data_IF_932640467092
#
_entry.id   IF_932640467092
#
_cell.length_a   1.000
_cell.length_b   1.000
_cell.length_c   1.000
_cell.angle_alpha   90.00
_cell.angle_beta   90.00
_cell.angle_gamma   90.00
#
_symmetry.space_group_name_H-M   'P 1'
#
loop_
_entity.id
_entity.type
_entity.pdbx_description
1 polymer ?
#
# COMPACT_ATOMS: atom_id res chain seq x y z
N UNK A 1 45.48 21.98 77.89
CA UNK A 1 46.49 21.65 76.82
C UNK A 1 45.16 20.70 76.21
N UNK A 2 44.10 20.43 75.71
CA UNK A 2 42.97 19.60 75.31
C UNK A 2 43.17 19.39 73.52
N UNK A 3 43.60 18.36 73.12
CA UNK A 3 43.84 18.20 71.44
C UNK A 3 42.14 17.22 71.10
N UNK A 4 41.68 17.88 70.40
CA UNK A 4 40.54 18.08 69.75
C UNK A 4 40.66 17.39 68.39
N UNK A 5 40.43 16.27 68.34
CA UNK A 5 40.80 14.73 66.80
C UNK A 5 39.37 15.49 66.36
N UNK A 6 39.65 16.15 65.13
CA UNK A 6 38.37 15.64 64.20
C UNK A 6 38.82 14.62 63.44
N UNK A 7 37.68 13.80 63.22
CA UNK A 7 36.96 12.44 62.72
C UNK A 7 36.76 12.95 61.53
N UNK A 8 37.41 12.92 60.49
CA UNK A 8 36.70 13.31 58.70
C UNK A 8 35.91 11.66 58.93
N UNK A 9 34.95 11.91 58.77
CA UNK A 9 33.81 10.36 57.78
C UNK A 9 33.56 10.72 56.51
N UNK A 10 34.13 9.96 55.56
CA UNK A 10 33.99 9.99 53.78
C UNK A 10 33.03 9.54 53.63
N UNK A 11 31.81 10.38 53.12
CA UNK A 11 30.47 10.58 52.18
C UNK A 11 30.81 9.35 51.25
N UNK A 12 30.51 8.26 51.18
CA UNK A 12 30.47 7.80 49.90
C UNK A 12 29.51 7.88 49.35
N UNK A 13 29.23 8.39 48.28
CA UNK A 13 28.25 9.20 46.91
C UNK A 13 27.95 7.57 46.20
N UNK A 14 26.85 7.14 47.09
CA UNK A 14 27.08 6.00 45.92
C UNK A 14 26.04 6.35 44.77
N UNK A 15 27.19 6.73 44.08
CA UNK A 15 25.83 6.91 42.75
C UNK A 15 25.21 5.40 42.03
N UNK A 16 24.06 5.32 42.57
CA UNK A 16 22.69 4.92 41.85
C UNK A 16 22.98 4.79 40.02
N UNK A 17 23.74 4.04 39.77
CA UNK A 17 23.38 4.10 38.19
C UNK A 17 22.29 3.46 37.65
N UNK A 18 21.11 4.36 37.76
CA UNK A 18 19.83 4.09 37.19
C UNK A 18 20.23 3.31 35.71
N UNK A 19 20.52 2.22 35.75
CA UNK A 19 20.61 1.40 34.06
C UNK A 19 19.20 1.35 33.35
N UNK A 20 18.94 2.64 32.66
CA UNK A 20 17.96 2.57 32.06
C UNK A 20 17.61 1.05 31.38
N UNK A 21 16.79 0.26 32.04
CA UNK A 21 16.62 -0.61 31.22
C UNK A 21 15.79 -0.21 30.13
N UNK A 22 16.61 -0.67 29.29
CA UNK A 22 15.87 -0.43 27.59
C UNK A 22 14.73 -0.98 27.65
N UNK A 23 13.47 -0.34 27.98
CA UNK A 23 11.85 -0.60 28.28
C UNK A 23 12.03 -2.06 26.33
N UNK A 24 11.83 -3.31 26.81
CA UNK A 24 11.85 -4.24 26.11
C UNK A 24 10.50 -3.63 24.95
N UNK A 25 10.85 -3.05 23.84
CA UNK A 25 9.82 -3.01 22.87
C UNK A 25 9.11 -4.64 22.30
N UNK A 26 8.39 -4.82 21.87
CA UNK A 26 6.73 -4.03 22.03
C UNK A 26 6.30 -4.45 23.23
N UNK A 27 5.60 -3.31 24.02
CA UNK A 27 4.99 -3.65 25.12
C UNK A 27 3.84 -3.15 25.42
N UNK A 28 3.21 -2.67 24.28
CA UNK A 28 1.97 -2.70 24.37
C UNK A 28 1.22 -2.49 22.25
N UNK A 29 -0.10 -3.07 22.42
CA UNK A 29 -0.62 -3.23 20.92
C UNK A 29 0.41 -2.20 19.86
N UNK A 30 0.52 -2.55 19.03
CA UNK A 30 0.83 -1.44 17.31
C UNK A 30 -0.21 -1.72 16.29
N UNK A 31 -0.01 0.16 15.87
CA UNK A 31 -1.19 0.02 15.03
C UNK A 31 -0.59 0.70 13.59
N UNK A 32 -1.05 -0.44 12.69
CA UNK A 32 -0.96 -0.05 11.56
C UNK A 32 -2.11 0.44 10.60
N UNK A 33 -1.58 2.22 10.31
CA UNK A 33 -2.42 2.84 9.63
C UNK A 33 -2.39 2.61 8.22
N UNK A 34 -3.45 2.46 7.42
CA UNK A 34 -4.15 1.96 6.54
C UNK A 34 -4.91 3.19 5.56
N UNK A 35 -4.09 3.93 4.59
CA UNK A 35 -4.68 5.38 4.85
C UNK A 35 -6.03 5.31 3.37
N UNK A 36 -6.80 4.07 3.76
CA UNK A 36 -7.98 3.40 2.70
C UNK A 36 -9.48 3.13 3.51
N UNK A 37 -10.35 3.33 3.01
CA UNK A 37 -11.15 2.67 3.74
C UNK A 37 -11.42 1.32 3.55
N UNK A 38 -11.87 0.47 4.68
CA UNK A 38 -12.02 -0.61 5.29
C UNK A 38 -12.34 -1.59 3.67
N UNK A 39 -12.30 -3.06 3.84
CA UNK A 39 -12.50 -3.73 2.96
C UNK A 39 -12.06 -3.53 1.28
N UNK A 40 -10.94 -2.36 1.08
CA UNK A 40 -10.14 -2.58 0.00
C UNK A 40 -8.71 -3.26 0.12
N UNK A 41 -7.71 -3.41 -0.78
CA UNK A 41 -6.77 -4.52 -0.76
C UNK A 41 -5.78 -3.92 -0.51
N UNK A 42 -5.80 -2.49 0.07
CA UNK A 42 -4.72 -2.48 1.31
C UNK A 42 -4.53 -2.86 2.33
N UNK A 43 -6.31 -2.47 2.86
CA UNK A 43 -6.98 -2.91 4.10
C UNK A 43 -6.07 -4.61 3.56
N UNK A 44 -6.77 -5.38 3.22
CA UNK A 44 -7.09 -6.80 3.27
C UNK A 44 -5.47 -7.57 3.23
N UNK A 45 -4.61 -7.16 2.46
CA UNK A 45 -3.04 -6.90 2.75
C UNK A 45 -2.62 -6.31 4.07
N UNK A 46 -2.92 -5.57 4.45
CA UNK A 46 -2.53 -5.01 6.22
C UNK A 46 -3.12 -5.95 6.49
N UNK A 47 -4.15 -6.72 6.67
CA UNK A 47 -5.02 -7.11 8.23
C UNK A 47 -4.02 -8.89 8.17
N UNK A 48 -3.97 -9.03 6.65
CA UNK A 48 -3.50 -10.85 6.60
C UNK A 48 -1.96 -10.75 7.36
N UNK A 49 -1.31 -9.22 7.11
CA UNK A 49 -0.03 -9.12 7.41
C UNK A 49 0.32 -8.64 9.06
N UNK A 50 -0.91 -7.98 9.51
CA UNK A 50 -0.96 -7.97 10.92
C UNK A 50 -1.07 -8.76 11.75
N UNK A 51 -1.41 -9.71 11.28
CA UNK A 51 -1.39 -11.44 12.23
C UNK A 51 -0.75 -12.15 11.85
N UNK A 52 0.37 -11.87 10.65
CA UNK A 52 1.53 -12.66 10.76
C UNK A 52 2.72 -12.31 11.57
N UNK A 53 2.41 -10.79 11.73
CA UNK A 53 3.70 -10.00 12.50
C UNK A 53 3.23 -10.51 14.25
N UNK A 54 1.93 -10.97 14.56
CA UNK A 54 1.62 -11.17 15.80
C UNK A 54 2.53 -11.75 16.58
N UNK A 55 3.25 -13.01 16.02
CA UNK A 55 3.57 -14.25 16.82
C UNK A 55 5.37 -13.69 16.77
N UNK A 56 5.95 -12.95 15.51
CA UNK A 56 7.56 -12.39 16.04
C UNK A 56 7.57 -11.14 16.40
N UNK A 57 6.41 -10.74 16.91
CA UNK A 57 6.78 -9.42 17.93
C UNK A 57 6.21 -9.48 19.25
N UNK A 58 5.81 -10.73 19.67
CA UNK A 58 4.76 -11.06 20.95
C UNK A 58 3.92 -10.30 21.16
N UNK A 59 3.26 -9.42 19.90
CA UNK A 59 1.84 -7.78 21.09
C UNK A 59 0.91 -8.51 19.92
N UNK A 60 -0.10 -7.71 20.02
CA UNK A 60 -1.45 -7.49 19.03
C UNK A 60 -1.15 -6.42 18.23
N UNK A 61 -1.57 -6.71 17.25
CA UNK A 61 -1.03 -5.48 15.72
C UNK A 61 -2.76 -5.36 15.38
N UNK A 62 -2.87 -3.79 15.46
CA UNK A 62 -4.09 -3.70 14.69
C UNK A 62 -4.30 -2.91 13.74
N UNK A 63 -5.27 -2.54 12.87
CA UNK A 63 -5.09 -2.03 11.67
C UNK A 63 -6.63 -1.18 11.85
N UNK A 64 -5.67 0.22 11.54
CA UNK A 64 -6.19 1.76 11.46
C UNK A 64 -6.32 1.75 10.39
N UNK A 65 -8.06 2.39 9.67
CA UNK A 65 -8.70 2.89 8.43
C UNK A 65 -8.74 4.40 8.73
N UNK A 66 -7.54 5.31 7.81
CA UNK A 66 -7.40 6.67 8.20
C UNK A 66 -7.66 7.42 6.13
N UNK A 67 -8.53 7.43 6.11
CA UNK A 67 -8.68 7.09 4.44
C UNK A 67 -8.81 8.73 3.97
N UNK A 68 -8.59 8.58 2.84
CA UNK A 68 -8.74 10.42 1.99
C UNK A 68 -7.28 10.83 1.39
N UNK A 69 -7.96 11.99 0.28
CA UNK A 69 -7.14 12.37 -0.55
C UNK A 69 -5.97 11.21 -1.26
N UNK A 70 -6.45 10.32 -1.67
CA UNK A 70 -5.61 9.56 -2.01
C UNK A 70 -4.69 8.55 -1.39
N UNK A 71 -4.61 8.35 -0.09
CA UNK A 71 -3.76 8.32 0.96
C UNK A 71 -3.01 9.01 1.64
N UNK A 72 -3.05 10.00 1.17
CA UNK A 72 -2.03 11.42 1.88
C UNK A 72 -2.60 11.82 3.55
N UNK A 73 -4.18 11.87 3.84
CA UNK A 73 -4.14 11.75 4.89
C UNK A 73 -3.79 10.45 5.95
N UNK A 74 -3.98 9.11 5.74
CA UNK A 74 -3.07 8.12 6.49
C UNK A 74 -1.92 8.26 6.84
N UNK A 75 -0.98 8.95 5.41
CA UNK A 75 0.43 9.12 5.74
C UNK A 75 0.45 9.96 6.61
N UNK A 76 0.13 11.10 6.05
CA UNK A 76 0.22 12.71 6.64
C UNK A 76 0.30 12.37 8.74
N UNK A 77 -1.07 11.50 9.04
CA UNK A 77 -0.98 10.73 10.28
C UNK A 77 -0.33 10.37 11.00
N UNK A 78 0.31 9.39 10.31
CA UNK A 78 2.05 8.87 10.90
C UNK A 78 3.14 9.47 10.69
N UNK A 79 3.46 10.14 9.82
CA UNK A 79 4.13 11.46 9.63
C UNK A 79 4.39 11.93 10.62
N UNK A 80 3.64 12.28 11.68
CA UNK A 80 3.23 13.47 12.48
C UNK A 80 2.77 12.30 14.19
N UNK A 81 2.51 11.27 13.87
CA UNK A 81 3.10 10.23 14.86
C UNK A 81 4.47 10.04 16.16
N UNK A 82 4.26 10.03 17.14
CA UNK A 82 5.10 9.75 18.16
C UNK A 82 6.59 8.39 17.17
N UNK A 83 7.24 9.19 16.95
CA UNK A 83 8.80 8.07 16.53
C UNK A 83 8.83 6.79 17.41
N UNK A 84 8.03 6.16 18.29
CA UNK A 84 8.49 5.18 19.26
C UNK A 84 8.16 3.61 18.61
N UNK A 85 7.69 3.51 17.26
CA UNK A 85 7.50 2.34 17.01
C UNK A 85 6.36 1.73 17.04
N UNK A 86 5.11 2.52 17.84
CA UNK A 86 3.54 2.02 18.00
C UNK A 86 2.97 2.23 16.95
N UNK A 87 2.66 3.22 16.30
CA UNK A 87 2.11 3.85 15.10
C UNK A 87 3.14 3.61 13.52
N UNK A 88 2.74 2.56 12.50
CA UNK A 88 3.06 2.34 11.38
C UNK A 88 2.41 2.70 10.24
N UNK A 89 2.60 3.14 9.41
CA UNK A 89 2.18 3.20 7.53
C UNK A 89 2.33 1.79 6.87
N UNK A 90 1.25 1.15 6.62
CA UNK A 90 1.25 0.27 5.62
C UNK A 90 0.67 1.31 4.42
N UNK A 91 1.16 1.42 3.32
CA UNK A 91 0.99 2.15 1.93
C UNK A 91 1.67 1.53 0.77
N UNK A 92 1.55 1.77 -0.65
CA UNK A 92 1.65 1.36 -1.76
C UNK A 92 2.26 2.22 -2.50
N UNK A 93 2.35 2.13 -3.72
CA UNK A 93 2.82 2.57 -5.00
C UNK A 93 2.15 4.17 -4.79
N UNK A 94 1.59 4.79 -4.17
CA UNK A 94 1.06 6.06 -4.05
C UNK A 94 2.28 7.17 -3.07
N UNK A 95 2.91 5.89 -2.35
CA UNK A 95 3.94 6.90 -1.74
C UNK A 95 5.39 7.78 -2.90
N UNK A 96 5.35 6.68 -4.00
CA UNK A 96 6.02 7.17 -4.88
C UNK A 96 5.60 8.06 -6.34
N UNK A 97 3.54 8.36 -6.12
CA UNK A 97 3.45 9.11 -6.81
C UNK A 97 2.65 10.07 -6.76
N UNK A 98 1.93 10.38 -5.05
CA UNK A 98 1.93 11.45 -4.77
C UNK A 98 2.41 13.40 -4.91
N UNK A 99 4.10 13.08 -4.56
CA UNK A 99 4.58 13.74 -4.73
C UNK A 99 4.60 14.72 -6.35
N UNK A 100 4.20 13.76 -7.14
CA UNK A 100 4.01 14.31 -8.82
C UNK A 100 2.43 14.47 -9.02
N UNK A 101 1.46 13.91 -8.08
CA UNK A 101 0.35 14.21 -8.27
C UNK A 101 -0.45 15.02 -7.62
N UNK A 102 -0.36 14.90 -6.05
CA UNK A 102 -0.55 16.78 -5.18
C UNK A 102 0.18 17.93 -4.94
N UNK A 103 -0.36 19.02 -5.44
CA UNK A 103 0.90 19.97 -5.18
C UNK A 103 0.88 20.26 -3.76
N UNK A 104 0.32 20.21 -3.16
CA UNK A 104 0.17 20.61 -1.43
C UNK A 104 0.35 19.37 -0.85
N UNK A 105 1.08 18.34 -1.11
CA UNK A 105 1.52 17.18 0.13
C UNK A 105 2.00 17.65 1.30
N UNK A 106 1.34 17.80 2.01
CA UNK A 106 1.34 18.12 3.68
C UNK A 106 2.58 17.36 4.40
N UNK A 107 3.44 16.20 3.86
CA UNK A 107 4.75 15.55 4.69
C UNK A 107 5.44 15.54 3.09
N UNK A 108 6.82 14.80 3.52
CA UNK A 108 7.80 14.96 2.29
C UNK A 108 8.34 13.05 2.50
N UNK A 109 7.91 12.57 0.97
CA UNK A 109 7.88 11.30 1.18
C UNK A 109 9.05 10.63 1.52
N UNK A 110 10.44 11.13 1.00
CA UNK A 110 11.89 10.88 1.80
C UNK A 110 12.33 10.85 2.56
N UNK A 111 11.53 11.93 3.59
CA UNK A 111 12.36 12.55 4.73
C UNK A 111 11.76 12.58 6.15
N UNK A 112 10.41 12.43 5.89
CA UNK A 112 9.11 11.61 6.90
C UNK A 112 9.14 10.91 7.58
N UNK A 113 10.07 9.95 6.99
CA UNK A 113 9.34 8.28 6.98
C UNK A 113 10.65 7.47 7.20
N UNK A 114 10.83 5.99 8.07
CA UNK A 114 11.68 5.25 7.98
C UNK A 114 11.02 4.46 7.54
N UNK A 115 11.84 3.44 6.64
CA UNK A 115 11.35 2.62 5.41
C UNK A 115 11.69 1.64 6.21
N UNK A 116 10.63 0.39 6.45
CA UNK A 116 11.14 -0.57 7.22
C UNK A 116 10.77 -2.15 6.16
N UNK A 117 10.81 -2.03 4.98
CA UNK A 117 10.72 -3.43 4.10
C UNK A 117 9.31 -3.25 3.20
N UNK A 118 9.59 -4.00 2.24
CA UNK A 118 8.53 -4.23 1.58
C UNK A 118 8.00 -5.33 1.48
N UNK A 119 6.09 -5.68 1.35
CA UNK A 119 5.87 -6.58 1.54
C UNK A 119 5.37 -7.49 0.33
N UNK A 120 4.70 -6.73 -0.59
CA UNK A 120 4.20 -8.01 -1.73
C UNK A 120 4.17 -7.14 -2.98
N UNK A 121 3.79 -7.13 -4.10
CA UNK A 121 3.81 -6.60 -5.55
C UNK A 121 2.51 -7.26 -5.89
N UNK A 122 1.47 -6.53 -6.14
CA UNK A 122 -0.06 -7.14 -6.73
C UNK A 122 -0.19 -6.13 -7.80
N UNK A 123 -0.46 -7.69 -8.71
CA UNK A 123 -1.08 -6.84 -10.02
C UNK A 123 -2.69 -6.38 -10.07
N UNK A 124 -2.78 -6.01 -11.13
CA UNK A 124 -3.85 -4.83 -11.03
C UNK A 124 -5.01 -5.85 -12.23
N UNK A 125 -5.98 -5.37 -12.21
CA UNK A 125 -7.45 -5.74 -13.18
C UNK A 125 -7.89 -5.05 -13.80
N UNK A 126 -8.40 -5.02 -15.08
CA UNK A 126 -9.87 -3.94 -15.67
C UNK A 126 -10.83 -4.80 -15.69
N UNK A 127 -11.47 -4.15 -15.02
CA UNK A 127 -12.96 -5.06 -14.10
C UNK A 127 -13.91 -4.53 -14.56
N UNK A 128 -15.58 -4.68 -14.82
CA UNK A 128 -16.32 -3.80 -15.02
C UNK A 128 -17.69 -4.44 -14.71
N UNK A 129 -18.58 -3.41 -14.32
CA UNK A 129 -19.86 -3.90 -13.78
C UNK A 129 -20.51 -5.15 -14.24
N UNK A 130 -21.69 -6.39 -14.15
CA UNK A 130 -21.84 -6.87 -14.18
C UNK A 130 -22.75 -6.89 -15.82
N UNK A 131 -23.73 -6.25 -16.04
CA UNK A 131 -24.76 -5.57 -16.74
C UNK A 131 -24.00 -5.29 -18.10
N UNK A 132 -22.55 -5.01 -17.84
CA UNK A 132 -21.65 -4.37 -19.15
C UNK A 132 -21.94 -5.30 -20.37
N UNK A 133 -22.20 -5.05 -21.26
CA UNK A 133 -22.53 -5.36 -22.73
C UNK A 133 -21.26 -5.92 -23.86
N UNK A 134 -20.25 -6.07 -22.76
CA UNK A 134 -18.51 -6.91 -23.01
C UNK A 134 -18.36 -8.33 -22.71
N UNK A 135 -18.04 -9.23 -22.78
CA UNK A 135 -17.61 -10.29 -22.44
C UNK A 135 -16.66 -10.66 -22.56
N UNK A 136 -15.29 -9.64 -23.60
CA UNK A 136 -13.96 -10.02 -23.37
C UNK A 136 -13.59 -8.31 -23.76
N UNK A 137 -12.21 -8.06 -23.87
CA UNK A 137 -11.49 -6.84 -24.11
C UNK A 137 -12.03 -6.31 -25.36
N UNK A 138 -11.99 -7.18 -26.82
CA UNK A 138 -11.91 -6.63 -27.77
C UNK A 138 -14.17 -5.62 -27.99
N UNK A 139 -14.60 -6.48 -27.28
CA UNK A 139 -15.75 -6.40 -27.24
C UNK A 139 -16.04 -4.76 -25.76
N UNK A 140 -15.25 -4.63 -25.11
CA UNK A 140 -15.72 -3.91 -24.02
C UNK A 140 -14.61 -2.61 -25.04
N UNK A 141 -13.31 -2.40 -25.50
CA UNK A 141 -12.95 -1.18 -26.69
C UNK A 141 -13.76 -0.82 -27.62
N UNK A 142 -14.78 -1.78 -28.56
CA UNK A 142 -16.01 -1.59 -29.11
C UNK A 142 -17.21 -0.64 -28.39
N UNK A 143 -17.25 -1.14 -27.37
CA UNK A 143 -18.45 -0.76 -26.83
C UNK A 143 -17.99 1.17 -25.55
N UNK A 144 -16.45 1.01 -25.05
CA UNK A 144 -15.97 2.16 -24.81
C UNK A 144 -16.56 3.24 -25.54
N UNK A 145 -16.11 2.94 -26.84
CA UNK A 145 -16.00 4.29 -28.56
C UNK A 145 -17.40 4.11 -28.59
N UNK A 146 -18.55 3.68 -28.51
CA UNK A 146 -19.87 3.73 -28.78
C UNK A 146 -20.29 4.87 -27.06
N UNK A 147 -19.63 4.65 -26.14
CA UNK A 147 -19.93 5.27 -24.98
C UNK A 147 -19.36 6.36 -24.73
N UNK A 148 -18.32 6.95 -24.94
CA UNK A 148 -17.30 8.27 -25.02
C UNK A 148 -18.17 9.35 -24.47
N UNK A 149 -17.75 9.74 -23.33
CA UNK A 149 -18.11 10.98 -22.58
C UNK A 149 -19.14 10.12 -21.40
N UNK A 150 -19.96 8.84 -21.52
CA UNK A 150 -20.94 8.76 -20.75
C UNK A 150 -20.13 7.66 -19.47
N UNK A 151 -19.01 7.21 -19.67
CA UNK A 151 -18.74 6.00 -18.98
C UNK A 151 -17.65 6.60 -17.68
N UNK A 152 -18.27 6.04 -16.65
CA UNK A 152 -17.35 6.04 -15.34
C UNK A 152 -16.54 5.49 -14.81
N UNK A 153 -15.39 5.61 -14.59
CA UNK A 153 -14.35 5.00 -14.08
C UNK A 153 -14.13 4.98 -12.55
N UNK A 154 -14.32 3.87 -11.62
CA UNK A 154 -13.86 4.17 -10.25
C UNK A 154 -12.55 4.20 -9.46
N UNK A 155 -12.40 5.00 -8.75
CA UNK A 155 -11.00 4.94 -8.23
C UNK A 155 -11.31 5.29 -6.35
N UNK A 156 -10.21 4.70 -6.21
CA UNK A 156 -9.86 4.99 -4.71
C UNK A 156 -9.56 6.57 -4.18
N UNK A 157 -9.20 7.65 -5.08
CA UNK A 157 -9.05 9.04 -4.81
C UNK A 157 -7.59 9.34 -5.32
N UNK A 158 -7.65 10.63 -6.31
CA UNK A 158 -6.23 11.28 -6.99
C UNK A 158 -5.32 10.92 -5.84
N UNK A 159 -4.53 10.30 -6.93
CA UNK A 159 -2.77 10.00 -6.49
C UNK A 159 -2.75 8.40 -5.85
N UNK A 160 -4.21 7.03 -5.88
CA UNK A 160 -4.31 6.44 -5.64
C UNK A 160 -3.33 5.04 -6.30
N UNK A 161 -3.36 4.16 -6.45
CA UNK A 161 -3.08 2.95 -7.13
C UNK A 161 -4.38 2.54 -8.40
N UNK A 162 -5.20 3.02 -8.10
CA UNK A 162 -6.52 2.49 -8.60
C UNK A 162 -7.08 3.90 -9.86
N UNK A 163 -6.45 5.33 -9.02
CA UNK A 163 -6.22 6.31 -9.94
C UNK A 163 -5.33 6.13 -11.18
N UNK A 164 -4.06 5.92 -10.76
CA UNK A 164 -2.87 5.76 -11.63
C UNK A 164 -3.18 4.69 -13.14
N UNK A 165 -3.77 3.83 -12.51
CA UNK A 165 -3.72 2.73 -13.47
C UNK A 165 -4.75 3.14 -14.01
N UNK A 166 -6.10 3.83 -14.17
CA UNK A 166 -7.15 4.15 -14.79
C UNK A 166 -6.94 5.17 -15.48
N UNK A 167 -5.67 6.20 -15.17
CA UNK A 167 -5.30 6.79 -16.03
C UNK A 167 -4.63 6.62 -17.41
N UNK A 168 -3.36 5.51 -16.88
CA UNK A 168 -2.70 4.49 -18.05
C UNK A 168 -3.54 4.09 -18.95
N UNK A 169 -4.81 3.34 -18.39
CA UNK A 169 -5.59 2.74 -19.33
C UNK A 169 -6.16 3.55 -20.32
N UNK A 170 -7.02 4.91 -20.06
CA UNK A 170 -7.64 5.24 -20.64
C UNK A 170 -6.33 6.48 -21.47
N UNK A 171 -5.52 6.65 -21.45
CA UNK A 171 -4.20 7.25 -22.42
C UNK A 171 -4.12 5.83 -23.09
N UNK A 172 -4.04 4.71 -22.82
CA UNK A 172 -3.23 3.40 -23.45
C UNK A 172 -4.90 2.96 -24.65
N UNK A 173 -5.97 3.24 -24.57
CA UNK A 173 -7.00 3.24 -25.25
C UNK A 173 -7.79 4.59 -25.85
N UNK A 174 -6.77 5.64 -25.43
CA UNK A 174 -7.59 6.75 -26.16
C UNK A 174 -8.67 6.98 -26.35
N UNK A 175 -9.39 6.81 -24.64
CA UNK A 175 -11.01 6.76 -24.42
C UNK A 175 -11.00 7.89 -23.06
N UNK A 176 -10.96 9.11 -23.35
CA UNK A 176 -11.62 9.72 -21.58
C UNK A 176 -12.53 9.55 -21.17
N UNK A 177 -12.88 8.89 -19.34
CA UNK A 177 -13.68 8.70 -19.29
C UNK A 177 -13.81 9.53 -17.56
N UNK A 178 -15.24 9.73 -17.52
CA UNK A 178 -15.26 10.05 -15.55
C UNK A 178 -14.70 9.37 -14.82
N UNK A 179 -13.83 9.89 -13.84
CA UNK A 179 -13.40 9.52 -12.61
C UNK A 179 -14.10 9.76 -11.99
N UNK A 180 -14.78 8.58 -11.17
CA UNK A 180 -15.38 8.67 -9.68
C UNK A 180 -13.93 8.54 -8.65
N UNK A 181 -14.45 9.46 -7.92
CA UNK A 181 -13.37 9.18 -6.37
C UNK A 181 -13.90 8.94 -5.40
N UNK A 182 -13.55 7.67 -5.03
CA UNK A 182 -14.01 6.71 -3.59
C UNK A 182 -12.83 7.32 -2.46
N UNK A 183 -13.03 6.63 -1.46
CA UNK A 183 -12.11 7.21 -0.01
C UNK A 183 -11.23 5.65 0.09
N UNK A 184 -11.57 4.80 -1.25
CA UNK A 184 -11.35 3.51 -0.81
C UNK A 184 -11.75 3.03 -2.44
N UNK A 185 -11.03 1.29 -2.59
CA UNK A 185 -11.59 0.80 -3.59
C UNK A 185 -12.56 -0.54 -3.36
N UNK A 186 -12.63 -0.31 -2.12
CA UNK A 186 -13.85 -0.97 -1.18
C UNK A 186 -15.15 -0.80 -1.67
N UNK A 187 -15.69 0.51 -0.86
CA UNK A 187 -17.45 1.65 -1.22
C UNK A 187 -16.67 1.59 -3.09
N UNK A 188 -16.30 1.53 -4.36
CA UNK A 188 -15.88 1.61 -5.51
C UNK A 188 -16.12 0.53 -5.93
N UNK A 189 -15.52 -0.72 -5.57
CA UNK A 189 -16.10 -2.16 -5.86
C UNK A 189 -17.36 -2.42 -5.44
N UNK A 190 -18.53 -1.79 -4.31
CA UNK A 190 -19.74 -2.27 -4.21
C UNK A 190 -20.78 -1.77 -5.65
N UNK A 191 -20.24 -0.22 -5.35
CA UNK A 191 -21.44 0.65 -6.61
C UNK A 191 -20.71 0.10 -7.97
N UNK A 192 -20.00 -0.42 -8.37
CA UNK A 192 -19.38 -1.42 -9.63
C UNK A 192 -20.24 -2.69 -9.72
N UNK A 193 -20.42 -3.52 -8.50
CA UNK A 193 -21.31 -4.59 -8.73
C UNK A 193 -22.80 -3.88 -8.89
N UNK A 194 -23.20 -2.97 -8.16
CA UNK A 194 -24.45 -2.79 -8.25
C UNK A 194 -24.86 -1.53 -9.60
N UNK A 195 -23.92 -1.45 -10.47
CA UNK A 195 -23.99 -0.99 -12.03
C UNK A 195 -23.81 0.82 -11.48
N UNK A 196 -23.31 1.26 -10.27
CA UNK A 196 -23.46 2.79 -10.31
C UNK A 196 -22.00 3.41 -11.33
N UNK A 197 -20.91 2.73 -11.03
CA UNK A 197 -19.77 2.91 -12.27
C UNK A 197 -19.55 1.56 -13.06
N UNK A 198 -19.04 2.15 -14.28
CA UNK A 198 -19.02 0.78 -15.46
C UNK A 198 -17.87 0.40 -15.09
N UNK A 199 -16.38 1.05 -14.82
CA UNK A 199 -15.24 0.24 -14.81
C UNK A 199 -14.46 0.47 -13.72
N UNK A 200 -13.36 0.03 -13.42
CA UNK A 200 -12.41 0.35 -12.29
C UNK A 200 -11.14 -0.64 -12.89
N UNK A 201 -10.27 0.20 -12.40
CA UNK A 201 -8.78 -0.79 -12.55
C UNK A 201 -8.15 -0.85 -11.15
N UNK A 202 -8.01 -2.67 -10.32
CA UNK A 202 -7.77 -2.35 -8.93
C UNK A 202 -7.11 -4.17 -8.63
N UNK A 203 -6.56 -4.14 -7.91
CA UNK A 203 -5.25 -4.62 -7.19
C UNK A 203 -6.25 -6.12 -7.26
N UNK A 204 -5.47 -7.06 -7.47
CA UNK A 204 -6.58 -8.68 -7.29
C UNK A 204 -6.39 -9.03 -6.12
N UNK A 205 -5.83 -8.73 -4.80
CA UNK A 205 -6.11 -9.13 -3.28
C UNK A 205 -7.78 -8.53 -3.26
N UNK A 206 -8.14 -7.44 -4.50
CA UNK A 206 -9.72 -7.29 -4.09
C UNK A 206 -10.29 -7.79 -5.13
N UNK A 207 -9.89 -8.45 -5.84
CA UNK A 207 -10.83 -8.51 -7.65
C UNK A 207 -10.97 -9.82 -7.19
N UNK A 208 -10.08 -11.24 -7.16
CA UNK A 208 -9.96 -12.09 -7.20
C UNK A 208 -10.98 -12.95 -6.96
N UNK A 209 -11.45 -12.49 -5.62
CA UNK A 209 -13.13 -13.55 -4.75
C UNK A 209 -14.38 -12.61 -5.72
N UNK A 210 -14.32 -11.59 -6.37
CA UNK A 210 -15.17 -11.35 -6.83
C UNK A 210 -15.44 -11.09 -8.43
N UNK A 211 -14.65 -11.69 -8.51
CA UNK A 211 -14.03 -12.53 -9.82
C UNK A 211 -14.85 -13.87 -10.22
N UNK A 212 -14.08 -14.77 -9.37
CA UNK A 212 -14.36 -16.04 -9.21
C UNK A 212 -16.17 -16.40 -8.95
N UNK A 213 -16.36 -15.37 -8.24
CA UNK A 213 -18.41 -15.36 -7.53
C UNK A 213 -18.78 -14.74 -9.06
N UNK A 214 -18.11 -14.14 -10.12
CA UNK A 214 -19.01 -13.68 -11.25
C UNK A 214 -20.05 -12.24 -11.26
N UNK A 215 -19.55 -11.75 -9.89
CA UNK A 215 -19.80 -10.37 -9.32
C UNK A 215 -19.61 -9.16 -9.95
N UNK A 216 -18.64 -9.45 -10.90
CA UNK A 216 -18.00 -8.20 -12.23
C UNK A 216 -17.47 -9.16 -13.12
N UNK A 217 -17.13 -8.30 -14.32
CA UNK A 217 -16.42 -9.21 -15.26
C UNK A 217 -15.17 -8.54 -15.48
N UNK A 218 -14.11 -9.48 -15.78
CA UNK A 218 -12.72 -9.06 -15.81
C UNK A 218 -12.31 -9.26 -17.11
N UNK A 219 -11.40 -8.00 -18.06
CA UNK A 219 -11.23 -8.06 -18.93
C UNK A 219 -9.82 -7.99 -19.62
N UNK A 220 -8.74 -7.81 -18.54
CA UNK A 220 -7.66 -7.77 -18.55
C UNK A 220 -6.59 -7.55 -17.36
N UNK A 221 -5.78 -8.61 -17.44
CA UNK A 221 -4.81 -8.37 -16.22
C UNK A 221 -3.69 -7.37 -16.63
N UNK A 222 -3.00 -6.39 -15.55
CA UNK A 222 -1.70 -5.42 -15.79
C UNK A 222 -0.74 -6.25 -15.92
N UNK A 223 0.02 -7.27 -15.47
CA UNK A 223 1.14 -7.77 -15.72
C UNK A 223 1.61 -7.84 -17.55
N UNK A 224 2.72 -8.32 -17.47
CA UNK A 224 3.47 -8.55 -19.13
C UNK A 224 3.02 -9.76 -19.29
N UNK A 225 2.99 -11.30 -18.18
CA UNK A 225 2.37 -12.24 -18.46
C UNK A 225 0.72 -12.63 -17.61
N UNK A 226 0.01 -13.67 -17.90
CA UNK A 226 -0.94 -14.16 -17.55
C UNK A 226 -1.03 -14.51 -15.75
N UNK A 227 -1.63 -14.57 -15.24
CA UNK A 227 -1.68 -15.04 -13.68
C UNK A 227 -1.93 -16.52 -13.66
N UNK A 228 -1.30 -17.27 -13.06
CA UNK A 228 -1.23 -18.63 -13.14
C UNK A 228 -2.71 -19.25 -11.87
N UNK A 229 -3.57 -17.66 -10.81
CA UNK A 229 -4.38 -18.42 -10.25
C UNK A 229 -5.14 -19.33 -10.72
N UNK A 230 -6.57 -19.70 -10.02
CA UNK A 230 -7.65 -20.20 -10.85
C UNK A 230 -8.44 -18.84 -11.18
N UNK A 231 -8.78 -18.20 -10.38
CA UNK A 231 -9.55 -16.81 -10.80
C UNK A 231 -9.10 -16.09 -12.03
N UNK A 232 -7.90 -16.15 -12.07
CA UNK A 232 -7.53 -14.90 -13.37
C UNK A 232 -6.68 -15.91 -13.92
N UNK A 233 -5.99 -17.07 -14.23
CA UNK A 233 -5.62 -17.55 -15.07
C UNK A 233 -6.06 -17.40 -16.76
N UNK A 234 -7.21 -17.54 -17.22
CA UNK A 234 -8.03 -17.29 -18.08
C UNK A 234 -8.22 -15.77 -18.48
N UNK A 235 -7.53 -14.71 -17.57
CA UNK A 235 -7.83 -13.59 -18.47
C UNK A 235 -6.57 -12.99 -18.90
N UNK A 236 -6.75 -12.49 -19.84
CA UNK A 236 -5.94 -11.98 -20.84
C UNK A 236 -4.57 -10.69 -20.50
N UNK A 237 -3.69 -10.78 -20.45
CA UNK A 237 -2.77 -9.73 -20.52
C UNK A 237 -3.17 -8.41 -21.39
N UNK A 238 -3.06 -7.09 -20.90
CA UNK A 238 -3.09 -5.74 -21.94
C UNK A 238 -1.94 -5.64 -22.71
N UNK A 239 -1.31 -6.51 -22.81
CA UNK A 239 0.06 -6.42 -23.77
C UNK A 239 -0.76 -7.80 -24.76
N UNK A 240 -1.14 -8.78 -24.43
CA UNK A 240 -2.15 -9.87 -25.26
C UNK A 240 -3.25 -9.16 -26.43
N UNK A 241 -3.67 -8.19 -25.41
CA UNK A 241 -4.76 -7.38 -25.96
C UNK A 241 -4.14 -5.98 -27.19
N UNK A 242 -2.50 -6.16 -27.26
CA UNK A 242 -2.02 -5.52 -27.91
C UNK A 242 -1.71 -4.08 -27.66
N UNK A 243 -1.76 -3.85 -26.39
CA UNK A 243 -1.71 -2.70 -25.91
C UNK A 243 -0.14 -2.61 -25.20
N UNK A 244 0.57 -2.21 -25.73
CA UNK A 244 2.23 -2.54 -25.88
C UNK A 244 2.83 -2.04 -24.66
N UNK A 245 3.68 -2.39 -23.64
CA UNK A 245 4.54 -1.83 -22.92
C UNK A 245 3.62 -1.38 -21.56
N UNK A 246 2.16 -2.07 -21.40
CA UNK A 246 1.26 -1.49 -20.44
C UNK A 246 1.65 -2.66 -19.28
N UNK A 247 2.12 -2.31 -18.43
CA UNK A 247 2.78 -2.91 -16.82
C UNK A 247 2.45 -2.12 -15.66
N UNK A 248 1.35 -2.46 -14.87
CA UNK A 248 1.10 -2.09 -13.68
C UNK A 248 1.45 -3.49 -12.13
N UNK A 249 2.18 -3.04 -11.63
CA UNK A 249 2.00 -3.81 -10.16
C UNK A 249 2.14 -2.68 -9.49
N UNK A 250 1.37 -3.15 -7.91
CA UNK A 250 1.41 -2.09 -6.97
C UNK A 250 2.10 -3.10 -5.95
N UNK A 251 3.10 -2.62 -5.55
CA UNK A 251 3.84 -2.67 -4.14
C UNK A 251 3.59 -2.05 -3.02
N UNK A 252 3.46 -2.47 -1.96
CA UNK A 252 2.88 -2.52 -0.94
C UNK A 252 4.49 -2.24 0.31
N UNK A 253 4.38 -1.60 1.34
CA UNK A 253 5.39 -1.32 2.06
C UNK A 253 5.38 -0.89 3.36
N UNK A 254 6.22 -1.13 4.52
CA UNK A 254 6.01 -0.92 5.85
C UNK A 254 7.00 0.70 6.12
N UNK A 255 6.08 1.23 6.83
CA UNK A 255 6.97 3.16 7.34
C UNK A 255 6.81 2.93 8.49
N UNK A 256 7.46 3.78 9.27
CA UNK A 256 7.35 4.59 10.78
C UNK A 256 7.69 5.54 10.46
N UNK A 257 7.00 6.50 11.66
CA UNK A 257 7.59 8.13 11.71
C UNK A 257 9.34 8.26 11.74
N UNK A 258 9.32 9.38 11.15
CA UNK A 258 10.94 9.71 10.85
C UNK A 258 11.60 9.54 12.40
N UNK A 259 12.85 9.49 12.59
CA UNK A 259 13.38 9.77 14.17
C UNK A 259 12.80 8.11 15.46
N UNK A 260 11.76 7.47 14.61
CA UNK A 260 12.08 6.30 15.24
C UNK A 260 13.76 5.50 15.23
N UNK A 261 13.71 4.82 17.10
CA UNK A 261 15.13 4.70 17.29
C UNK A 261 15.54 3.31 16.53
N UNK A 262 16.21 3.21 16.18
CA UNK A 262 17.27 2.16 15.51
C UNK A 262 17.06 0.53 16.32
N UNK A 263 16.92 0.85 17.14
CA UNK A 263 16.58 -0.78 17.70
C UNK A 263 15.18 -0.90 17.60
N UNK A 264 14.57 -0.26 17.42
CA UNK A 264 12.93 -0.20 17.35
C UNK A 264 12.57 -1.09 16.21
N UNK A 265 13.42 -0.17 15.00
CA UNK A 265 13.23 0.05 13.72
C UNK A 265 13.85 -1.40 12.92
N UNK A 266 14.66 -2.15 14.00
CA UNK A 266 15.32 -3.33 13.61
C UNK A 266 14.42 -4.80 14.04
N UNK A 267 13.84 -4.20 15.01
CA UNK A 267 12.70 -5.27 15.72
C UNK A 267 11.69 -5.66 15.06
N UNK A 268 11.26 -4.15 14.38
CA UNK A 268 9.94 -4.14 13.29
C UNK A 268 10.41 -5.11 12.26
N UNK A 269 11.66 -4.85 11.55
CA UNK A 269 12.18 -5.17 10.24
C UNK A 269 12.12 -6.93 10.46
N UNK A 270 12.90 -7.28 11.38
CA UNK A 270 12.95 -8.71 11.74
C UNK A 270 11.97 -9.43 12.05
N UNK A 271 11.06 -8.76 12.39
CA UNK A 271 9.60 -9.30 12.39
C UNK A 271 9.00 -9.39 11.06
N UNK A 272 9.12 -8.05 10.34
CA UNK A 272 8.18 -8.31 8.89
C UNK A 272 9.37 -9.46 8.28
N UNK A 273 10.52 -9.67 7.87
CA UNK A 273 11.55 -10.90 7.48
C UNK A 273 10.83 -12.23 7.88
N UNK A 274 10.29 -12.28 9.44
CA UNK A 274 9.21 -13.50 9.65
C UNK A 274 8.34 -13.47 9.79
N UNK A 275 6.95 -12.61 9.25
CA UNK A 275 5.90 -12.58 8.62
C UNK A 275 5.87 -13.00 7.36
N UNK A 276 6.79 -11.76 6.68
CA UNK A 276 6.72 -12.71 4.92
C UNK A 276 7.22 -14.01 4.61
N UNK A 277 7.34 -14.83 5.49
CA UNK A 277 7.65 -16.43 5.15
C UNK A 277 6.91 -17.31 6.48
N UNK A 278 5.86 -16.85 6.91
CA UNK A 278 4.33 -17.13 7.53
C UNK A 278 3.72 -17.91 6.26
N UNK A 279 3.64 -19.47 6.68
CA UNK A 279 2.68 -20.06 5.26
C UNK A 279 1.34 -19.26 5.51
N UNK A 280 0.92 -18.99 6.42
CA UNK A 280 -0.54 -18.52 6.21
C UNK A 280 -1.04 -17.33 5.02
N UNK A 281 0.04 -16.50 5.84
CA UNK A 281 -0.10 -15.27 4.95
C UNK A 281 0.21 -15.44 3.62
N UNK A 282 1.21 -15.90 3.08
CA UNK A 282 1.90 -16.22 1.99
C UNK A 282 0.64 -17.31 0.72
N UNK A 283 0.00 -17.91 1.55
CA UNK A 283 -0.84 -18.73 1.19
C UNK A 283 -2.04 -18.19 0.65
N UNK A 284 -2.65 -16.82 1.91
CA UNK A 284 -3.71 -16.55 1.40
C UNK A 284 -3.43 -15.18 0.53
N UNK A 285 -2.02 -14.51 0.54
CA UNK A 285 -1.92 -12.99 0.04
C UNK A 285 -1.65 -14.13 -2.02
N UNK A 286 -0.73 -14.75 -2.50
CA UNK A 286 -0.17 -15.91 -3.45
C UNK A 286 -1.37 -16.18 -4.18
N UNK A 287 -2.49 -16.52 -3.36
CA UNK A 287 -4.12 -17.24 -3.77
C UNK A 287 -5.11 -16.15 -4.32
N UNK A 288 -4.34 -15.03 -4.13
CA UNK A 288 -5.16 -13.79 -4.62
C UNK A 288 -4.44 -13.16 -5.82
N UNK A 289 -2.87 -13.60 -6.03
CA UNK A 289 -2.63 -13.49 -6.93
C UNK A 289 -1.24 -12.58 -6.76
N UNK A 290 -1.32 -12.13 -5.11
CA UNK A 290 -0.10 -10.98 -5.08
C UNK A 290 1.35 -12.06 -5.01
N UNK A 291 2.73 -11.03 -5.37
CA UNK A 291 3.66 -11.64 -5.00
C UNK A 291 4.80 -11.46 -3.45
N UNK A 292 4.15 -12.23 -2.75
CA UNK A 292 5.39 -11.88 -1.74
C UNK A 292 6.78 -11.44 -2.13
N UNK A 293 7.63 -9.96 -1.52
CA UNK A 293 8.67 -10.01 -1.94
C UNK A 293 9.59 -11.09 -1.33
N UNK A 294 10.61 -11.39 -1.45
CA UNK A 294 11.14 -12.36 -0.94
C UNK A 294 12.86 -11.82 -1.75
N UNK A 295 13.25 -10.60 -2.16
CA UNK A 295 14.26 -9.97 -2.65
C UNK A 295 15.08 -9.41 -1.40
N UNK A 296 16.46 -8.52 -1.93
CA UNK A 296 16.89 -7.21 -1.19
C UNK A 296 16.19 -6.53 -0.68
N UNK A 297 14.58 -5.99 -1.25
CA UNK A 297 13.50 -4.62 -1.30
C UNK A 297 13.15 -5.26 0.59
N UNK A 298 13.10 -5.69 1.09
CA UNK A 298 12.76 -6.30 2.76
C UNK A 298 13.93 -5.72 3.65
N UNK A 299 14.95 -5.17 3.11
CA UNK A 299 15.83 -4.31 3.73
C UNK A 299 15.46 -2.84 3.85
N UNK A 300 15.93 -2.00 4.82
CA UNK A 300 14.70 -0.79 5.04
C UNK A 300 15.86 0.15 4.15
N UNK A 301 17.00 0.10 3.62
CA UNK A 301 17.69 0.90 3.11
C UNK A 301 17.39 0.48 1.56
N UNK A 302 17.34 -0.75 0.99
CA UNK A 302 16.84 -0.98 -0.43
C UNK A 302 15.22 -0.82 -0.78
N UNK A 303 14.50 -1.04 0.32
CA UNK A 303 13.37 -0.14 0.00
C UNK A 303 12.97 1.03 -0.07
N UNK A 304 14.17 1.76 0.48
CA UNK A 304 14.10 3.56 0.17
C UNK A 304 14.40 3.88 -0.74
N UNK A 305 15.50 3.16 -1.83
CA UNK A 305 15.68 3.07 -2.69
C UNK A 305 14.65 2.97 -4.11
N UNK A 306 14.34 1.45 -3.73
CA UNK A 306 13.10 1.68 -4.53
C UNK A 306 12.16 2.58 -4.64
N UNK A 307 11.72 3.16 -3.59
CA UNK A 307 11.21 3.86 -3.87
C UNK A 307 11.71 5.09 -4.39
N UNK A 308 12.03 5.50 -4.15
CA UNK A 308 13.00 6.89 -4.85
C UNK A 308 13.27 6.52 -6.16
N UNK A 309 13.34 5.37 -6.74
CA UNK A 309 13.26 5.10 -7.98
C UNK A 309 12.07 4.73 -8.78
N UNK A 310 10.80 4.48 -8.11
CA UNK A 310 9.84 4.35 -8.38
C UNK A 310 9.20 6.30 -8.41
N UNK A 311 9.68 7.14 -7.48
CA UNK A 311 9.39 8.42 -7.96
C UNK A 311 10.29 9.21 -9.23
N UNK A 312 11.11 8.60 -9.48
CA UNK A 312 11.85 9.10 -10.77
C UNK A 312 11.14 8.24 -11.86
N UNK A 313 10.78 7.53 -11.81
CA UNK A 313 10.30 6.30 -13.19
C UNK A 313 8.53 7.30 -13.22
N UNK A 314 8.09 7.18 -12.39
CA UNK A 314 6.73 7.72 -12.41
C UNK A 314 6.37 9.42 -13.02
N UNK A 315 7.37 10.27 -12.26
CA UNK A 315 7.50 11.61 -12.48
C UNK A 315 7.16 12.40 -13.63
N UNK A 316 7.75 12.18 -14.88
CA UNK A 316 7.84 12.32 -16.15
C UNK A 316 6.94 11.84 -16.43
N UNK A 317 6.28 10.41 -16.76
CA UNK A 317 4.61 10.06 -16.87
C UNK A 317 3.74 10.74 -16.10
N UNK A 318 3.50 11.31 -15.07
CA UNK A 318 2.62 11.82 -14.65
C UNK A 318 2.47 13.43 -15.14
N UNK A 319 3.43 13.98 -14.92
CA UNK A 319 3.71 15.33 -16.02
C UNK A 319 3.30 15.19 -16.88
N UNK A 320 3.67 14.46 -17.82
CA UNK A 320 3.20 14.12 -19.37
C UNK A 320 1.91 14.17 -19.30
N UNK A 321 0.96 13.48 -18.64
CA UNK A 321 -0.68 13.05 -18.83
C UNK A 321 -1.32 14.28 -17.98
N UNK A 322 -0.58 15.37 -17.47
CA UNK A 322 -1.21 16.86 -17.39
C UNK A 322 -2.38 16.85 -16.02
N UNK A 323 -2.28 15.61 -15.24
CA UNK A 323 -2.62 15.38 -13.93
C UNK A 323 -2.46 16.16 -13.04
N UNK A 324 -2.60 17.03 -11.88
CA UNK A 324 -2.38 17.87 -11.29
C UNK A 324 -3.51 17.66 -10.10
N UNK A 325 -3.91 18.00 -8.73
CA UNK A 325 -5.01 18.07 -8.05
C UNK A 325 -3.77 19.21 -6.71
N UNK A 326 -4.84 20.37 -6.46
CA UNK A 326 -4.54 21.28 -5.71
C UNK A 326 -4.91 20.70 -4.22
#
# INVERSE_FOLDING_TARGET
MHKFIRSLLPLALAATAFGAAAQAYPTRPITIVVPFAAGGPTDKVARDFAEALRKPLGQTVIVENAAGAGGAIGANKVAKAAPDGYTLLLHHISMATMPSLLRNLPFNVMNDFEYLGMINDVPMTIIGKPSLPANNYKELVAWMHQNKGKINLGNAGVGSASHLCGMLFQHAVGIEMTAVAYKGTGPAMIDLMSGQIDLMCDQTTNTSTTIEAKKVKAFAVTTPKRLTVPALKDIPTMQEMGVKDFSVTIFHGLYAPKGTPAPVLKKINDALKVALKDPDFVKREEALGAVIVNDKRIEPAEHKKFVEAQIKQWTPLIKAAGVYVE
#
